data_IF_393710600522
#
_entry.id   IF_393710600522
#
_cell.length_a   1.000
_cell.length_b   1.000
_cell.length_c   1.000
_cell.angle_alpha   90.00
_cell.angle_beta   90.00
_cell.angle_gamma   90.00
#
_symmetry.space_group_name_H-M   'P 1'
#
loop_
_entity.id
_entity.type
_entity.pdbx_description
1 polymer ?
#
# COMPACT_ATOMS: atom_id res chain seq x y z
N UNK A 1 -97.20 -27.19 6.81
CA UNK A 1 -96.00 -27.12 7.19
C UNK A 1 -94.64 -26.78 5.90
N UNK A 2 -94.48 -25.20 5.52
CA UNK A 2 -93.90 -25.05 4.84
C UNK A 2 -92.62 -24.52 5.10
N UNK A 3 -91.77 -25.46 4.93
CA UNK A 3 -89.97 -24.82 5.06
C UNK A 3 -89.72 -24.10 4.09
N UNK A 4 -89.04 -22.99 4.64
CA UNK A 4 -88.40 -22.07 3.23
C UNK A 4 -86.99 -22.25 3.65
N UNK A 5 -86.37 -22.44 2.64
CA UNK A 5 -84.94 -22.64 2.32
C UNK A 5 -84.62 -21.26 1.76
N UNK A 6 -83.80 -20.51 2.54
CA UNK A 6 -82.95 -19.15 2.34
C UNK A 6 -81.70 -19.45 1.67
N UNK A 7 -81.63 -19.64 0.06
CA UNK A 7 -79.67 -19.51 -0.30
C UNK A 7 -79.19 -18.55 -0.03
N UNK A 8 -78.40 -18.05 1.07
CA UNK A 8 -77.34 -17.37 0.90
C UNK A 8 -75.95 -17.11 -0.32
N UNK A 9 -75.89 -16.56 -0.84
CA UNK A 9 -75.15 -16.15 -1.69
C UNK A 9 -73.90 -15.18 -1.57
N UNK A 10 -73.13 -15.94 -1.27
CA UNK A 10 -71.65 -15.41 -0.83
C UNK A 10 -70.96 -14.97 -1.90
N UNK A 11 -71.24 -13.19 -1.88
CA UNK A 11 -70.24 -12.49 -2.93
C UNK A 11 -69.16 -12.24 -2.45
N UNK A 12 -68.10 -13.22 -3.08
CA UNK A 12 -66.56 -13.12 -2.78
C UNK A 12 -66.56 -12.04 -3.41
N UNK A 13 -65.81 -10.65 -3.32
CA UNK A 13 -65.69 -9.54 -3.38
C UNK A 13 -63.83 -10.00 -3.35
N UNK A 14 -63.27 -10.39 -4.93
CA UNK A 14 -61.92 -10.33 -4.89
C UNK A 14 -61.38 -8.70 -5.32
N UNK A 15 -60.78 -8.60 -3.91
CA UNK A 15 -59.68 -7.21 -3.76
C UNK A 15 -58.34 -6.90 -4.92
N UNK A 16 -58.24 -6.93 -5.80
CA UNK A 16 -57.13 -6.57 -6.74
C UNK A 16 -56.40 -5.73 -6.08
N UNK A 17 -55.09 -6.59 -5.15
CA UNK A 17 -54.40 -6.08 -5.02
C UNK A 17 -53.63 -5.56 -5.46
N UNK A 18 -53.18 -4.14 -6.13
CA UNK A 18 -52.39 -3.26 -7.18
C UNK A 18 -50.57 -3.95 -7.02
N UNK A 19 -50.39 -4.65 -8.26
CA UNK A 19 -49.35 -5.07 -8.46
C UNK A 19 -48.19 -3.87 -8.51
N UNK A 20 -47.36 -4.10 -6.98
CA UNK A 20 -46.40 -3.12 -7.12
C UNK A 20 -45.52 -3.28 -8.03
N UNK A 21 -45.61 -1.75 -8.81
CA UNK A 21 -45.20 -1.60 -10.25
C UNK A 21 -43.56 -2.35 -9.75
N UNK A 22 -43.12 -2.67 -10.58
CA UNK A 22 -41.69 -2.73 -11.12
C UNK A 22 -40.67 -1.71 -11.06
N UNK A 23 -40.06 -1.19 -9.81
CA UNK A 23 -39.35 -0.25 -10.37
C UNK A 23 -38.20 -0.32 -11.07
N UNK A 24 -38.33 0.33 -11.95
CA UNK A 24 -37.12 -0.21 -13.05
C UNK A 24 -36.31 0.31 -12.40
N UNK A 25 -35.21 -0.54 -12.62
CA UNK A 25 -33.93 -0.29 -12.00
C UNK A 25 -33.01 1.31 -12.82
N UNK A 26 -33.43 2.04 -12.14
CA UNK A 26 -32.55 3.67 -12.66
C UNK A 26 -31.05 2.94 -13.27
N UNK A 27 -31.69 2.44 -14.39
CA UNK A 27 -29.61 2.86 -14.83
C UNK A 27 -28.85 3.69 -14.25
N UNK A 28 -28.01 3.73 -13.20
CA UNK A 28 -27.66 4.71 -12.78
C UNK A 28 -26.12 5.71 -13.81
N UNK A 29 -26.13 6.30 -14.60
CA UNK A 29 -25.88 6.43 -16.13
C UNK A 29 -24.37 6.28 -15.34
N UNK A 30 -23.27 5.39 -15.83
CA UNK A 30 -22.20 5.33 -14.95
C UNK A 30 -21.13 7.03 -15.60
N UNK A 31 -20.58 7.63 -14.52
CA UNK A 31 -19.92 8.46 -14.28
C UNK A 31 -18.96 8.81 -15.91
N UNK A 32 -18.52 9.77 -17.02
CA UNK A 32 -18.12 9.70 -18.17
C UNK A 32 -16.46 10.08 -17.10
N UNK A 33 -16.54 10.47 -16.34
CA UNK A 33 -15.28 11.09 -15.38
C UNK A 33 -15.02 10.13 -14.18
N UNK A 34 -13.42 9.49 -14.35
CA UNK A 34 -13.64 8.71 -12.82
C UNK A 34 -12.75 9.38 -11.82
N UNK A 35 -12.96 9.03 -10.71
CA UNK A 35 -12.24 9.23 -9.66
C UNK A 35 -10.92 9.99 -9.21
N UNK A 36 -9.93 9.31 -10.39
CA UNK A 36 -9.04 10.46 -10.94
C UNK A 36 -9.25 11.90 -11.14
N UNK A 37 -10.24 12.36 -11.87
CA UNK A 37 -10.86 13.08 -12.83
C UNK A 37 -11.37 14.02 -11.35
N UNK A 38 -12.24 13.38 -10.53
CA UNK A 38 -12.80 14.37 -9.98
C UNK A 38 -11.79 14.94 -8.54
N UNK A 39 -10.80 14.25 -8.48
CA UNK A 39 -9.72 14.57 -7.22
C UNK A 39 -8.21 14.97 -8.14
N UNK A 40 -8.68 15.39 -9.15
CA UNK A 40 -7.29 15.94 -9.87
C UNK A 40 -7.01 17.44 -8.94
N UNK A 41 -7.55 17.97 -8.53
CA UNK A 41 -7.18 19.16 -7.98
C UNK A 41 -6.56 18.89 -6.65
N UNK A 42 -6.45 17.97 -5.86
CA UNK A 42 -6.47 17.17 -4.46
C UNK A 42 -5.08 16.49 -4.22
N UNK A 43 -5.19 15.70 -4.97
CA UNK A 43 -4.44 14.41 -4.95
C UNK A 43 -4.62 13.39 -5.75
N UNK A 44 -3.45 12.62 -5.96
CA UNK A 44 -3.78 11.28 -6.98
C UNK A 44 -4.27 9.92 -6.48
N UNK A 45 -5.27 9.60 -7.12
CA UNK A 45 -6.22 8.23 -6.68
C UNK A 45 -5.54 6.99 -7.33
N UNK A 46 -4.76 6.30 -6.13
CA UNK A 46 -4.09 5.19 -6.68
C UNK A 46 -5.13 3.42 -6.45
N UNK A 47 -4.23 2.39 -6.94
CA UNK A 47 -4.97 1.13 -6.47
C UNK A 47 -3.52 0.27 -6.77
N UNK A 48 -3.90 -0.31 -5.93
CA UNK A 48 -2.70 -1.70 -5.82
C UNK A 48 -2.83 -3.04 -6.87
N UNK A 49 -1.85 -3.70 -7.29
CA UNK A 49 -2.12 -3.85 -8.82
C UNK A 49 -1.07 -5.41 -8.87
N UNK A 50 -1.56 -6.54 -9.29
CA UNK A 50 -1.06 -7.94 -9.75
C UNK A 50 -0.73 -7.42 -11.03
N UNK A 51 -0.35 -8.88 -11.86
CA UNK A 51 -0.27 -8.94 -13.15
C UNK A 51 -1.28 -8.93 -13.73
N UNK A 52 -2.30 -9.62 -13.12
CA UNK A 52 -3.68 -9.92 -13.73
C UNK A 52 -4.70 -8.63 -14.20
N UNK A 53 -4.39 -7.69 -13.54
CA UNK A 53 -5.03 -6.38 -13.24
C UNK A 53 -4.52 -5.39 -14.46
N UNK A 54 -3.43 -6.17 -15.12
CA UNK A 54 -2.78 -5.24 -16.51
C UNK A 54 -2.58 -5.69 -16.87
N UNK A 55 -3.65 -7.20 -17.35
CA UNK A 55 -3.49 -7.78 -18.88
C UNK A 55 -4.89 -8.06 -18.88
N UNK A 56 -6.00 -8.03 -17.95
CA UNK A 56 -6.93 -8.20 -18.18
C UNK A 56 -7.88 -7.02 -18.48
N UNK A 57 -9.00 -7.26 -19.76
CA UNK A 57 -8.94 -6.16 -20.36
C UNK A 57 -9.85 -5.00 -19.88
N UNK A 58 -11.13 -6.02 -18.87
CA UNK A 58 -12.01 -4.95 -18.15
C UNK A 58 -11.27 -4.19 -16.79
N UNK A 59 -10.35 -5.14 -15.80
CA UNK A 59 -9.40 -4.44 -15.43
C UNK A 59 -8.86 -3.01 -15.53
N UNK A 60 -8.00 -3.30 -17.36
CA UNK A 60 -7.03 -2.17 -17.65
C UNK A 60 -8.20 -0.75 -18.05
N UNK A 61 -9.65 -1.22 -18.41
CA UNK A 61 -10.29 -0.13 -18.82
C UNK A 61 -10.84 0.49 -17.56
N UNK A 62 -10.97 -0.06 -16.00
CA UNK A 62 -11.30 0.01 -14.79
C UNK A 62 -10.20 1.33 -14.44
N UNK A 63 -8.74 0.43 -14.24
CA UNK A 63 -7.49 0.96 -13.87
C UNK A 63 -7.51 2.64 -14.44
N UNK A 64 -7.67 2.81 -16.03
CA UNK A 64 -7.29 3.77 -17.05
C UNK A 64 -8.86 4.69 -16.48
N UNK A 65 -9.80 4.40 -16.34
CA UNK A 65 -10.77 5.54 -15.90
C UNK A 65 -10.77 6.13 -14.47
N UNK A 66 -10.42 4.98 -13.68
CA UNK A 66 -10.53 6.10 -12.38
C UNK A 66 -9.25 6.50 -11.49
N UNK A 67 -7.77 5.82 -12.02
CA UNK A 67 -6.60 6.13 -11.06
C UNK A 67 -5.55 6.44 -12.13
N UNK A 68 -4.59 7.40 -11.53
CA UNK A 68 -3.84 7.94 -11.94
C UNK A 68 -2.21 7.63 -11.07
N UNK A 69 -2.23 6.55 -9.79
CA UNK A 69 -1.31 6.16 -9.54
C UNK A 69 -1.28 4.80 -9.58
N UNK A 70 -0.55 3.42 -9.39
CA UNK A 70 -0.58 2.87 -9.37
C UNK A 70 0.59 1.85 -8.49
N UNK A 71 0.52 0.79 -7.49
CA UNK A 71 1.76 -0.03 -6.50
C UNK A 71 1.40 -0.91 -6.65
N UNK A 72 2.33 -1.75 -6.94
CA UNK A 72 2.96 -3.33 -7.43
C UNK A 72 2.37 -3.55 -5.98
N UNK A 73 1.03 -4.70 -5.97
CA UNK A 73 0.82 -5.45 -4.80
C UNK A 73 2.33 -6.48 -3.93
N UNK A 74 3.06 -6.59 -4.80
CA UNK A 74 3.99 -7.76 -4.75
C UNK A 74 5.58 -7.86 -5.27
N UNK A 75 5.13 -7.26 -6.48
CA UNK A 75 6.21 -7.52 -7.61
C UNK A 75 7.67 -6.79 -7.33
N UNK A 76 7.42 -5.72 -6.55
CA UNK A 76 8.85 -4.91 -6.06
C UNK A 76 9.05 -5.02 -4.69
N UNK A 77 8.69 -6.24 -4.04
CA UNK A 77 9.03 -6.33 -2.94
C UNK A 77 10.43 -6.83 -2.93
N UNK A 78 10.92 -6.59 -1.75
CA UNK A 78 12.84 -7.05 -2.28
C UNK A 78 12.82 -8.75 -2.82
N UNK A 79 11.92 -9.78 -1.69
CA UNK A 79 12.12 -11.17 -2.61
C UNK A 79 11.48 -12.04 -3.55
N UNK A 80 10.68 -11.17 -4.08
CA UNK A 80 9.97 -11.29 -5.40
C UNK A 80 11.21 -10.68 -6.65
N UNK A 81 11.58 -9.50 -6.36
CA UNK A 81 12.53 -9.44 -7.24
C UNK A 81 13.69 -9.46 -6.94
N UNK A 82 14.81 -9.80 -6.13
CA UNK A 82 16.03 -10.43 -5.92
C UNK A 82 16.14 -11.86 -4.53
N UNK A 83 15.64 -12.55 -5.47
CA UNK A 83 15.39 -13.59 -4.14
C UNK A 83 16.74 -14.52 -3.75
N UNK A 84 17.73 -14.17 -4.49
CA UNK A 84 19.41 -14.42 -4.28
C UNK A 84 19.88 -13.26 -4.89
N UNK A 85 21.19 -13.39 -3.95
CA UNK A 85 22.25 -12.20 -4.13
C UNK A 85 22.37 -12.01 -5.75
N UNK A 86 22.28 -10.82 -6.05
CA UNK A 86 22.71 -10.59 -7.78
C UNK A 86 21.63 -11.53 -8.66
N UNK A 87 20.04 -12.11 -8.39
CA UNK A 87 19.72 -13.02 -9.32
C UNK A 87 18.42 -12.37 -9.21
N UNK A 88 18.43 -11.32 -10.31
CA UNK A 88 16.73 -10.81 -10.14
C UNK A 88 15.82 -10.78 -11.20
N UNK A 89 14.40 -11.03 -10.74
CA UNK A 89 13.63 -11.52 -11.88
C UNK A 89 12.76 -10.42 -11.69
N UNK A 90 12.76 -10.14 -13.21
CA UNK A 90 12.12 -8.36 -13.56
C UNK A 90 10.89 -8.39 -14.04
N UNK A 91 10.25 -9.65 -14.25
CA UNK A 91 9.34 -10.26 -15.10
C UNK A 91 7.66 -9.15 -14.77
N UNK A 92 7.20 -9.43 -13.86
CA UNK A 92 5.99 -8.89 -13.34
C UNK A 92 6.34 -7.65 -12.70
N UNK A 93 7.08 -7.16 -12.06
CA UNK A 93 7.54 -5.83 -11.85
C UNK A 93 7.32 -4.78 -13.51
N UNK A 94 8.65 -5.71 -14.18
CA UNK A 94 8.89 -5.15 -15.80
C UNK A 94 7.00 -4.76 -16.20
N UNK A 95 6.36 -5.92 -16.42
CA UNK A 95 5.00 -5.68 -16.84
C UNK A 95 4.15 -4.99 -16.46
N UNK A 96 4.09 -4.58 -15.32
CA UNK A 96 3.50 -3.04 -14.48
C UNK A 96 4.26 -1.67 -14.39
N UNK A 97 5.31 -1.54 -14.84
CA UNK A 97 5.74 -0.66 -14.90
C UNK A 97 5.77 -0.37 -16.42
N UNK A 98 5.77 -1.14 -17.70
CA UNK A 98 5.71 -0.79 -18.57
C UNK A 98 3.94 -0.48 -19.49
N UNK A 99 3.30 -0.76 -18.35
CA UNK A 99 1.86 -0.70 -18.53
C UNK A 99 1.54 0.55 -17.80
N UNK A 100 2.55 1.00 -17.36
CA UNK A 100 2.40 2.36 -16.41
C UNK A 100 2.79 3.47 -17.56
N UNK A 101 4.11 3.01 -18.15
CA UNK A 101 4.62 3.96 -19.09
C UNK A 101 3.80 4.19 -20.24
N UNK A 102 2.89 3.09 -20.77
CA UNK A 102 2.10 2.91 -22.34
C UNK A 102 0.87 4.17 -21.61
N UNK A 103 0.39 3.67 -20.46
CA UNK A 103 -0.79 4.48 -19.99
C UNK A 103 -0.83 6.03 -19.68
N UNK A 104 0.81 6.15 -19.44
CA UNK A 104 1.00 7.52 -18.04
C UNK A 104 0.43 7.94 -16.94
N UNK A 105 0.15 6.41 -16.51
CA UNK A 105 -0.06 6.31 -14.81
C UNK A 105 1.36 5.95 -14.22
N UNK A 106 1.13 7.08 -12.91
CA UNK A 106 2.50 6.81 -12.31
C UNK A 106 2.86 5.26 -11.82
N UNK A 107 3.84 5.25 -11.21
CA UNK A 107 4.21 4.09 -10.25
C UNK A 107 4.88 4.87 -8.98
N UNK A 108 3.97 3.99 -8.01
CA UNK A 108 4.54 3.91 -6.52
C UNK A 108 5.69 2.59 -6.41
N UNK A 109 6.70 3.21 -6.32
CA UNK A 109 7.67 2.02 -5.43
C UNK A 109 7.14 1.10 -4.39
N UNK A 110 6.67 -0.20 -4.14
CA UNK A 110 6.79 -0.96 -3.06
C UNK A 110 7.31 -1.95 -3.02
N UNK A 111 8.54 -2.37 -1.98
CA UNK A 111 9.09 -1.84 -1.10
C UNK A 111 10.80 -2.00 -1.00
N UNK A 112 11.58 -1.40 -0.90
CA UNK A 112 13.27 -1.66 -0.96
C UNK A 112 13.54 -2.20 0.21
N UNK A 113 13.15 -2.13 1.12
CA UNK A 113 13.55 -2.54 2.43
C UNK A 113 12.74 -3.01 3.31
N UNK A 114 12.46 -4.10 4.10
CA UNK A 114 11.68 -4.54 4.49
C UNK A 114 11.85 -5.96 5.66
N UNK A 115 11.12 -5.88 6.55
CA UNK A 115 11.71 -7.12 7.74
C UNK A 115 10.63 -8.76 6.86
N UNK A 116 9.72 -8.34 6.26
CA UNK A 116 9.20 -9.55 5.57
C UNK A 116 9.25 -9.53 4.60
N UNK A 117 9.11 -10.63 3.46
CA UNK A 117 9.59 -11.04 1.89
C UNK A 117 10.86 -9.93 1.73
N UNK A 118 11.61 -10.22 2.33
CA UNK A 118 13.34 -10.05 2.24
C UNK A 118 13.86 -11.43 2.18
N UNK A 119 14.80 -11.74 0.83
CA UNK A 119 16.03 -12.75 0.88
C UNK A 119 16.51 -12.61 2.06
N UNK A 120 17.05 -13.49 2.77
CA UNK A 120 17.79 -14.25 4.05
C UNK A 120 18.92 -13.83 3.58
N UNK A 121 19.87 -13.90 2.26
CA UNK A 121 20.99 -13.55 1.90
C UNK A 121 21.56 -12.35 2.02
N UNK A 122 20.37 -11.02 2.09
CA UNK A 122 20.45 -9.82 2.36
C UNK A 122 20.94 -9.44 4.06
N UNK A 123 20.96 -10.42 4.90
CA UNK A 123 21.41 -10.56 6.45
C UNK A 123 22.13 -11.50 6.90
N UNK A 124 22.08 -12.93 6.19
CA UNK A 124 23.06 -14.22 7.23
C UNK A 124 23.42 -14.51 5.48
N UNK A 125 24.48 -15.33 6.33
CA UNK A 125 25.58 -16.22 5.77
C UNK A 125 25.11 -17.42 5.24
N UNK A 126 25.70 -18.12 4.46
CA UNK A 126 25.08 -19.94 4.17
C UNK A 126 24.93 -20.45 5.33
N UNK A 127 25.33 -19.71 6.84
CA UNK A 127 25.54 -20.72 8.11
C UNK A 127 24.32 -20.53 8.58
N UNK A 128 23.08 -19.30 8.35
CA UNK A 128 22.28 -18.50 8.66
C UNK A 128 22.69 -17.97 9.80
N UNK A 129 23.99 -17.28 10.33
CA UNK A 129 24.44 -16.01 11.12
C UNK A 129 24.39 -14.91 10.58
N UNK A 130 23.94 -13.88 11.30
CA UNK A 130 23.90 -12.16 10.58
C UNK A 130 25.14 -12.00 10.34
N UNK A 131 25.41 -11.05 9.16
CA UNK A 131 26.16 -10.51 8.55
C UNK A 131 26.92 -9.58 9.02
N UNK A 132 28.28 -9.59 8.82
CA UNK A 132 28.88 -8.01 9.41
C UNK A 132 27.77 -6.75 9.03
N UNK A 133 28.40 -5.51 9.31
CA UNK A 133 27.51 -4.31 9.20
C UNK A 133 27.83 -4.28 7.92
N UNK A 134 29.28 -3.92 7.29
CA UNK A 134 29.79 -4.07 6.62
C UNK A 134 29.20 -4.36 5.18
N UNK A 135 29.09 -6.00 5.33
CA UNK A 135 28.94 -6.91 3.91
C UNK A 135 26.79 -6.64 4.28
N UNK A 136 26.30 -6.37 5.42
CA UNK A 136 25.09 -6.16 5.24
C UNK A 136 24.87 -4.72 4.39
N UNK A 137 25.11 -3.84 4.59
CA UNK A 137 25.14 -2.20 4.04
C UNK A 137 26.04 -2.55 2.22
N UNK A 138 26.92 -3.45 1.74
CA UNK A 138 26.73 -3.79 0.40
C UNK A 138 25.63 -4.40 -0.23
N UNK A 139 25.39 -5.49 0.18
CA UNK A 139 24.30 -5.97 0.30
C UNK A 139 22.66 -4.96 -0.07
N UNK A 140 22.54 -4.77 0.66
CA UNK A 140 21.48 -3.54 0.83
C UNK A 140 21.40 -2.36 -0.43
N UNK A 141 23.03 -1.75 -0.36
CA UNK A 141 23.14 -0.52 -1.58
C UNK A 141 23.18 -1.44 -2.93
N UNK A 142 23.45 -2.86 -2.89
CA UNK A 142 23.25 -3.57 -4.37
C UNK A 142 21.84 -3.22 -5.00
N UNK A 143 20.81 -4.11 -3.82
CA UNK A 143 19.79 -3.85 -3.89
C UNK A 143 19.23 -2.89 -4.28
N UNK A 144 19.23 -1.99 -3.53
CA UNK A 144 18.45 -0.64 -3.82
C UNK A 144 18.63 0.14 -5.21
N UNK A 145 20.20 -0.04 -5.49
CA UNK A 145 20.68 0.67 -6.40
C UNK A 145 20.18 0.20 -7.69
N UNK A 146 20.46 -1.45 -7.76
CA UNK A 146 19.82 -1.82 -9.04
C UNK A 146 18.12 -1.80 -9.44
N UNK A 147 17.49 -1.70 -8.17
CA UNK A 147 16.21 -1.66 -8.44
C UNK A 147 15.62 -0.34 -8.60
N UNK A 148 15.55 1.08 -7.75
CA UNK A 148 15.39 1.95 -8.12
C UNK A 148 16.23 2.63 -9.47
N UNK A 149 17.25 2.08 -9.72
CA UNK A 149 18.00 2.84 -11.37
C UNK A 149 17.01 2.37 -12.46
N UNK A 150 16.82 1.33 -12.23
CA UNK A 150 16.27 -0.07 -12.91
C UNK A 150 14.34 1.09 -13.18
N UNK A 151 13.97 1.78 -12.50
CA UNK A 151 12.58 2.19 -12.75
C UNK A 151 12.40 3.25 -12.53
N UNK A 152 13.45 4.59 -12.17
CA UNK A 152 13.72 6.02 -12.48
C UNK A 152 12.72 6.17 -13.26
N UNK A 153 12.30 5.99 -14.18
CA UNK A 153 11.80 6.70 -15.78
C UNK A 153 10.63 7.16 -15.32
N UNK A 154 9.90 6.01 -14.24
CA UNK A 154 8.44 5.78 -14.33
C UNK A 154 8.23 5.86 -12.81
N UNK A 155 8.62 5.52 -11.81
CA UNK A 155 8.26 5.45 -10.50
C UNK A 155 8.86 6.57 -9.74
N UNK A 156 7.84 7.53 -9.08
CA UNK A 156 7.82 8.56 -8.96
C UNK A 156 8.05 8.88 -7.54
N UNK A 157 7.58 7.85 -6.65
CA UNK A 157 8.11 7.91 -5.16
C UNK A 157 8.65 6.84 -4.69
N UNK A 158 8.99 6.43 -3.87
CA UNK A 158 9.25 4.78 -2.86
C UNK A 158 9.24 4.88 -1.97
N UNK A 159 8.55 3.69 -1.46
CA UNK A 159 8.79 3.56 0.21
C UNK A 159 10.13 2.45 0.36
N UNK A 160 10.82 3.50 1.06
CA UNK A 160 12.01 3.03 1.34
C UNK A 160 12.61 1.79 2.63
N UNK A 161 11.81 1.99 3.19
CA UNK A 161 12.10 1.16 4.41
C UNK A 161 10.04 1.14 5.00
N UNK A 162 10.00 -0.32 5.11
CA UNK A 162 8.37 -0.48 5.40
C UNK A 162 8.54 -1.12 6.93
N UNK A 163 7.59 -0.64 7.83
CA UNK A 163 7.15 -1.23 9.05
C UNK A 163 8.75 -1.17 10.12
N UNK A 164 9.27 -0.29 9.95
CA UNK A 164 10.73 -0.55 11.18
C UNK A 164 10.00 -0.25 12.51
N UNK A 165 8.93 0.48 12.43
CA UNK A 165 8.69 0.96 14.07
C UNK A 165 8.22 -0.24 14.96
N UNK A 166 8.41 -0.78 15.92
CA UNK A 166 7.27 -2.12 16.76
C UNK A 166 6.19 -1.72 17.22
N UNK A 167 5.77 -2.60 16.78
CA UNK A 167 3.75 -2.74 18.01
C UNK A 167 3.50 -2.57 19.53
N UNK A 168 2.42 -2.24 19.44
CA UNK A 168 2.20 -2.13 20.87
C UNK A 168 2.59 -1.17 21.82
N UNK A 169 2.07 -1.04 22.98
CA UNK A 169 2.57 0.08 24.09
C UNK A 169 4.24 0.21 24.05
N UNK A 170 4.64 1.49 24.38
CA UNK A 170 5.94 1.44 25.16
C UNK A 170 6.10 0.97 26.10
N UNK A 171 7.52 0.23 26.36
CA UNK A 171 7.60 -0.59 27.61
C UNK A 171 9.37 0.01 28.03
N UNK A 172 9.19 0.36 29.45
CA UNK A 172 10.89 0.42 29.93
C UNK A 172 11.72 -0.91 29.16
N UNK A 173 13.00 -0.06 28.42
CA UNK A 173 13.85 -1.50 27.70
C UNK A 173 13.17 -1.95 26.68
N UNK A 174 12.55 -1.64 26.16
CA UNK A 174 12.37 -2.21 24.58
C UNK A 174 12.58 -0.78 23.70
N UNK A 175 13.05 -1.78 22.39
CA UNK A 175 13.20 -0.48 21.42
C UNK A 175 12.37 0.22 20.99
N UNK A 176 12.33 1.16 20.24
CA UNK A 176 10.76 1.64 19.64
C UNK A 176 10.54 1.09 17.97
N UNK A 177 11.85 0.68 17.83
CA UNK A 177 12.22 0.13 16.65
C UNK A 177 11.66 -1.66 16.55
N UNK A 178 11.09 -1.97 15.76
CA UNK A 178 11.23 -4.02 15.73
C UNK A 178 12.53 -4.43 15.68
N UNK A 179 12.79 -5.40 16.12
CA UNK A 179 13.89 -6.28 16.58
C UNK A 179 14.29 -6.98 15.39
N UNK A 180 13.82 -6.30 13.64
CA UNK A 180 14.72 -7.34 12.80
C UNK A 180 15.91 -7.74 12.76
N UNK A 181 16.50 -8.63 12.15
CA UNK A 181 17.38 -8.60 11.64
C UNK A 181 18.32 -7.66 11.29
N UNK A 182 17.92 -6.43 10.01
CA UNK A 182 18.43 -5.47 9.90
C UNK A 182 18.72 -4.98 11.25
N UNK A 183 17.69 -4.58 12.27
CA UNK A 183 18.01 -4.09 13.30
C UNK A 183 18.88 -4.28 14.32
N UNK A 184 19.12 -5.79 14.68
CA UNK A 184 20.03 -6.73 15.45
C UNK A 184 21.68 -6.39 14.61
N UNK A 185 21.83 -5.98 13.09
CA UNK A 185 22.96 -6.12 12.78
C UNK A 185 23.53 -4.29 12.80
N UNK A 186 22.83 -3.04 12.59
CA UNK A 186 22.87 -1.86 12.01
C UNK A 186 22.27 -1.07 13.20
N UNK A 187 21.31 -1.54 14.15
CA UNK A 187 20.49 -0.81 14.80
C UNK A 187 19.69 0.27 13.70
N UNK A 188 19.45 1.97 14.06
CA UNK A 188 18.36 2.55 13.37
C UNK A 188 18.84 3.01 12.11
N UNK A 189 20.36 2.82 11.90
CA UNK A 189 21.14 3.44 11.12
C UNK A 189 20.49 2.68 9.75
N UNK A 190 20.15 1.55 9.68
CA UNK A 190 20.25 0.95 8.08
C UNK A 190 19.16 1.54 7.45
N UNK A 191 17.88 2.42 8.09
CA UNK A 191 17.01 3.03 8.00
C UNK A 191 17.84 4.07 7.02
N UNK A 192 18.58 5.24 7.85
CA UNK A 192 19.02 6.36 7.57
C UNK A 192 19.99 5.66 5.94
N UNK A 193 20.85 5.19 6.43
CA UNK A 193 21.31 4.58 4.58
C UNK A 193 20.44 4.06 3.43
N UNK A 194 19.72 3.15 4.26
CA UNK A 194 18.70 3.22 2.57
C UNK A 194 18.20 3.77 2.44
N UNK A 195 17.88 5.21 2.99
CA UNK A 195 17.00 6.69 2.24
C UNK A 195 18.44 7.39 1.64
N UNK A 196 19.82 7.10 2.45
CA UNK A 196 20.68 7.47 1.55
C UNK A 196 20.58 7.06 0.23
N UNK A 197 20.86 5.55 -0.06
CA UNK A 197 21.34 4.71 -0.87
C UNK A 197 20.28 4.97 -2.24
N UNK A 198 18.74 4.96 -1.74
CA UNK A 198 17.64 5.36 -2.52
C UNK A 198 17.88 6.97 -3.49
N UNK A 199 18.08 7.86 -2.43
CA UNK A 199 18.75 9.32 -3.36
C UNK A 199 19.83 9.01 -4.30
N UNK A 200 20.90 8.41 -3.89
CA UNK A 200 22.14 8.54 -4.78
C UNK A 200 21.71 7.44 -6.03
N UNK A 201 20.40 6.72 -5.94
CA UNK A 201 20.26 5.90 -7.26
C UNK A 201 19.45 7.15 -7.87
N UNK A 202 18.30 8.00 -7.41
CA UNK A 202 17.46 8.70 -7.93
C UNK A 202 17.01 10.01 -7.08
N UNK A 203 17.43 11.03 -7.02
CA UNK A 203 18.22 11.79 -6.74
C UNK A 203 16.35 12.82 -6.74
N UNK A 204 15.75 12.51 -7.78
CA UNK A 204 14.36 13.17 -8.33
C UNK A 204 13.71 12.71 -7.62
N UNK A 205 13.33 10.73 -7.09
CA UNK A 205 12.28 10.41 -6.61
C UNK A 205 12.13 10.87 -5.34
N UNK A 206 10.69 10.88 -4.68
CA UNK A 206 9.88 11.35 -3.51
C UNK A 206 10.47 9.52 -2.34
N UNK A 207 10.90 10.21 -1.24
CA UNK A 207 11.26 9.02 -0.67
C UNK A 207 10.08 8.56 0.56
N UNK A 208 9.50 7.90 0.88
CA UNK A 208 8.55 7.95 2.18
C UNK A 208 9.32 6.64 3.02
N UNK A 209 8.73 6.89 4.43
CA UNK A 209 8.78 5.91 5.61
C UNK A 209 7.50 5.82 5.66
N UNK A 210 7.11 4.17 5.53
CA UNK A 210 5.93 3.30 5.01
C UNK A 210 5.50 2.65 6.53
N UNK A 211 4.04 3.21 7.06
CA UNK A 211 4.30 2.21 8.03
C UNK A 211 2.69 1.69 8.14
N UNK A 212 1.80 0.36 9.12
CA UNK A 212 0.84 0.03 9.30
C UNK A 212 0.27 0.62 10.93
N UNK A 213 -0.85 0.54 11.68
CA UNK A 213 -1.44 1.23 13.10
C UNK A 213 -0.71 2.57 12.96
N UNK A 214 -0.78 3.36 11.66
CA UNK A 214 -0.07 4.46 11.50
C UNK A 214 -1.06 5.70 12.48
N UNK A 215 -2.51 5.61 12.84
CA UNK A 215 -3.18 6.14 13.77
C UNK A 215 -3.39 5.59 14.90
N UNK A 216 -2.68 4.36 15.31
CA UNK A 216 -2.29 4.68 16.68
C UNK A 216 -1.04 5.25 17.68
N UNK A 217 -2.27 6.44 18.41
CA UNK A 217 -1.70 7.15 18.94
C UNK A 217 -0.11 6.95 19.65
N UNK A 218 0.13 6.05 20.34
CA UNK A 218 1.59 5.64 20.47
C UNK A 218 2.97 5.28 18.99
N UNK A 219 1.78 4.60 18.18
CA UNK A 219 2.82 4.26 16.99
C UNK A 219 2.94 5.43 16.27
N UNK A 220 2.08 6.35 16.26
CA UNK A 220 1.85 7.37 15.12
C UNK A 220 3.19 8.05 15.88
N UNK A 221 3.45 8.67 17.26
CA UNK A 221 4.42 9.29 17.65
C UNK A 221 5.37 8.92 17.45
N UNK A 222 6.04 7.59 17.72
CA UNK A 222 7.14 6.99 17.39
C UNK A 222 7.88 6.65 15.71
N UNK A 223 6.83 6.85 14.62
CA UNK A 223 6.79 7.45 13.52
C UNK A 223 7.48 8.70 13.19
N UNK A 224 6.68 9.57 14.13
CA UNK A 224 6.88 10.81 13.65
C UNK A 224 8.56 11.41 14.09
N UNK A 225 8.73 10.61 15.59
CA UNK A 225 9.77 10.90 16.11
C UNK A 225 11.24 10.04 15.13
N UNK A 226 10.91 9.04 14.87
CA UNK A 226 12.07 8.32 14.03
C UNK A 226 12.07 9.20 12.63
N UNK A 227 11.40 9.87 11.94
CA UNK A 227 11.15 10.96 10.50
C UNK A 227 12.15 11.99 10.98
N UNK A 228 11.12 12.99 11.95
CA UNK A 228 11.84 13.81 13.02
C UNK A 228 13.48 13.54 13.07
N UNK A 229 13.80 12.54 13.46
CA UNK A 229 15.51 12.42 14.07
C UNK A 229 16.12 11.78 12.30
N UNK A 230 15.80 11.66 11.49
CA UNK A 230 16.12 10.94 10.27
C UNK A 230 15.99 12.70 9.67
N UNK A 231 15.63 13.31 9.50
CA UNK A 231 15.21 15.06 9.02
C UNK A 231 16.22 15.87 9.61
N UNK A 232 16.63 16.25 11.05
CA UNK A 232 17.52 16.11 12.15
C UNK A 232 18.71 15.42 11.41
N UNK A 233 19.06 14.53 11.04
CA UNK A 233 20.34 13.64 10.33
C UNK A 233 20.96 14.03 8.96
N UNK A 234 19.73 14.87 8.63
CA UNK A 234 20.10 15.39 7.26
C UNK A 234 19.99 14.19 6.32
N UNK A 235 18.88 12.78 6.73
CA UNK A 235 18.46 12.02 5.75
C UNK A 235 17.75 12.56 4.68
N UNK A 236 17.87 12.30 3.19
CA UNK A 236 16.59 12.31 2.48
C UNK A 236 15.25 11.47 2.50
N UNK A 237 14.45 12.68 3.66
CA UNK A 237 12.96 11.68 3.34
C UNK A 237 11.85 12.58 3.18
N UNK A 238 10.96 12.76 2.00
CA UNK A 238 10.21 13.30 2.28
C UNK A 238 8.49 13.41 2.55
N UNK A 239 8.29 12.27 3.46
CA UNK A 239 7.22 12.12 3.82
C UNK A 239 7.18 10.36 4.31
N UNK A 240 5.87 10.54 4.93
CA UNK A 240 5.15 9.02 6.31
C UNK A 240 4.44 8.76 5.42
N UNK A 241 4.01 7.52 4.81
CA UNK A 241 3.34 6.61 4.01
C UNK A 241 2.25 5.81 4.74
N UNK A 242 0.84 6.32 5.07
CA UNK A 242 0.19 5.80 6.09
C UNK A 242 -0.77 4.40 5.46
N UNK A 243 -0.11 3.67 5.90
CA UNK A 243 -0.65 2.08 4.72
C UNK A 243 -2.54 2.08 5.47
N UNK A 244 -2.91 2.92 6.62
CA UNK A 244 -4.30 3.04 6.40
C UNK A 244 -5.21 1.70 6.80
N UNK A 245 -4.96 0.60 7.16
CA UNK A 245 -6.03 -0.64 7.24
C UNK A 245 -6.24 -0.34 8.41
N UNK A 246 -7.55 0.08 7.93
CA UNK A 246 -8.56 0.81 8.70
C UNK A 246 -9.80 -0.17 8.55
N UNK A 247 -10.64 -0.40 10.01
CA UNK A 247 -11.84 -1.31 9.76
C UNK A 247 -13.05 -0.08 10.67
N UNK A 248 -13.94 -1.15 10.94
CA UNK A 248 -15.33 -0.23 11.11
C UNK A 248 -15.55 0.12 12.93
N UNK A 249 -14.12 -1.39 13.46
CA UNK A 249 -14.31 -1.12 15.09
C UNK A 249 -12.92 0.11 15.59
N UNK A 250 -12.13 0.51 14.56
CA UNK A 250 -10.69 1.96 14.72
C UNK A 250 -10.40 1.90 13.73
N UNK A 251 -9.09 3.00 13.65
CA UNK A 251 -9.37 3.57 14.57
C UNK A 251 -10.63 4.32 14.69
N UNK A 252 -10.46 5.09 15.69
CA UNK A 252 -11.24 6.52 15.94
C UNK A 252 -10.61 7.82 14.78
N UNK A 253 -11.79 8.54 14.24
CA UNK A 253 -11.27 9.61 13.07
C UNK A 253 -10.38 10.63 14.08
N UNK A 254 -10.67 10.83 15.15
CA UNK A 254 -9.71 12.08 15.62
C UNK A 254 -8.48 11.22 15.92
N UNK A 255 -8.24 10.29 16.01
CA UNK A 255 -7.08 9.56 15.93
C UNK A 255 -6.13 9.90 14.92
N UNK A 256 -6.86 9.37 13.48
CA UNK A 256 -6.37 9.89 11.99
C UNK A 256 -6.03 10.79 11.77
N UNK A 257 -6.87 12.50 12.39
CA UNK A 257 -6.52 13.68 12.27
C UNK A 257 -5.59 13.90 13.16
N UNK A 258 -5.50 13.48 14.20
CA UNK A 258 -4.23 13.50 15.33
C UNK A 258 -2.75 13.13 14.36
N UNK A 259 -3.33 11.91 14.16
CA UNK A 259 -1.45 12.09 13.45
C UNK A 259 -1.02 11.66 12.64
N UNK A 260 -2.01 12.25 11.15
CA UNK A 260 -1.81 13.62 10.30
C UNK A 260 -1.54 15.00 10.76
N UNK A 261 -1.73 15.17 12.14
CA UNK A 261 -1.54 16.83 12.55
C UNK A 261 -0.14 16.79 12.99
N UNK A 262 0.39 15.59 13.26
CA UNK A 262 2.05 15.65 14.09
C UNK A 262 2.99 16.19 12.67
#
# INVERSE_FOLDING_TARGET
MKRIILSGMCALMFWAVPSLAQRGSREIPTPTDGLKDAYKDYFMIGASVNTMNVTDADQIALIKREFNSITAENAMKPQPTEPQKGEFNWEDADLIADFCRRNGIRLRGHTLMWHSQIGSWMYQDEKGNLLSKEKFYDNMKHHIQAVVSRYKDVVYCWDVVNEAVADGPVRPGRPELRESPMYKIAGEEFIYKAFEYAHEADPDALLFYNDYNDAEPAKSQRIFNLVKRMREAGVPVDGIGMQGHYNIYGPEMSDVDAAISL
#
